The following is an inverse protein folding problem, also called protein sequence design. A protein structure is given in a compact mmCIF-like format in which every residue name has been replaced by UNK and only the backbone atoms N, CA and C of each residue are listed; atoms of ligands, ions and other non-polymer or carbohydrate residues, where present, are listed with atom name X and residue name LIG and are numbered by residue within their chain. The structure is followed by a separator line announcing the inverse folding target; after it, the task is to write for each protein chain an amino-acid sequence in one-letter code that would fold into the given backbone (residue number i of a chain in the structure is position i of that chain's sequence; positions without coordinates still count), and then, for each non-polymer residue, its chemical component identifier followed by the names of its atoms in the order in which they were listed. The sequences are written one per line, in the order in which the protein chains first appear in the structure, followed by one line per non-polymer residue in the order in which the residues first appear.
data_IF_853410598053
#
_entry.id   IF_853410598053
#
_cell.length_a   1.000
_cell.length_b   1.000
_cell.length_c   1.000
_cell.angle_alpha   90.00
_cell.angle_beta   90.00
_cell.angle_gamma   90.00
#
_symmetry.space_group_name_H-M   'P 1'
#
loop_
_entity.id
_entity.type
_entity.pdbx_description
1 polymer ?
#
# COMPACT_ATOMS: atom_id res chain seq x y z
N UNK A 1 39.06 -10.62 -32.56
CA UNK A 1 38.83 -9.90 -31.69
C UNK A 1 37.84 -8.82 -31.28
N UNK A 2 37.14 -8.00 -32.11
CA UNK A 2 36.67 -6.84 -32.08
C UNK A 2 35.18 -7.52 -31.81
N UNK A 3 34.53 -8.86 -32.42
CA UNK A 3 33.04 -9.29 -32.43
C UNK A 3 32.24 -9.78 -31.03
N UNK A 4 33.53 -9.82 -29.86
CA UNK A 4 32.97 -10.74 -29.06
C UNK A 4 32.93 -9.54 -27.77
N UNK A 5 33.57 -7.97 -28.15
CA UNK A 5 33.50 -7.30 -27.39
C UNK A 5 32.01 -6.87 -27.76
N UNK A 6 31.66 -6.73 -28.81
CA UNK A 6 30.21 -6.27 -29.17
C UNK A 6 29.05 -6.99 -28.27
N UNK A 7 29.36 -8.17 -28.28
CA UNK A 7 28.09 -9.48 -27.49
C UNK A 7 28.19 -9.08 -25.60
N UNK A 8 29.73 -8.60 -25.26
CA UNK A 8 29.33 -8.13 -23.80
C UNK A 8 29.03 -6.91 -23.63
N UNK A 9 28.60 -6.18 -24.34
CA UNK A 9 27.91 -4.83 -24.47
C UNK A 9 26.32 -4.80 -24.55
N UNK A 10 25.92 -6.10 -25.16
CA UNK A 10 24.28 -6.40 -25.00
C UNK A 10 23.90 -7.16 -24.27
N UNK A 11 24.79 -7.13 -23.24
CA UNK A 11 24.26 -8.09 -22.30
C UNK A 11 23.95 -7.53 -20.59
N UNK A 12 24.96 -6.47 -20.69
CA UNK A 12 24.71 -4.85 -19.51
C UNK A 12 23.34 -4.22 -19.32
N UNK A 13 22.79 -4.25 -20.42
CA UNK A 13 21.58 -3.47 -20.77
C UNK A 13 20.65 -3.78 -20.02
N UNK A 14 20.42 -5.32 -19.06
CA UNK A 14 19.19 -5.97 -18.86
C UNK A 14 18.60 -5.76 -17.37
N UNK A 15 19.01 -4.76 -16.95
CA UNK A 15 17.91 -4.16 -15.62
C UNK A 15 18.03 -3.29 -15.81
N UNK A 16 16.49 -2.55 -16.28
CA UNK A 16 15.72 -1.56 -16.46
C UNK A 16 15.25 -2.17 -14.92
N UNK A 17 16.05 -0.86 -13.92
CA UNK A 17 15.20 -0.46 -12.89
C UNK A 17 13.98 0.56 -13.04
N UNK A 18 12.80 0.25 -12.40
CA UNK A 18 11.53 1.04 -12.01
C UNK A 18 11.91 2.32 -12.06
N UNK A 19 11.94 2.80 -12.48
CA UNK A 19 12.19 4.84 -12.29
C UNK A 19 11.12 5.15 -10.76
N UNK A 20 11.72 5.71 -10.24
CA UNK A 20 11.16 6.30 -9.34
C UNK A 20 9.92 7.43 -9.13
N UNK A 21 10.24 7.83 -10.13
CA UNK A 21 9.56 9.24 -10.93
C UNK A 21 9.12 9.36 -12.38
N UNK A 22 8.03 9.77 -12.88
CA UNK A 22 7.62 9.73 -13.71
C UNK A 22 8.19 11.10 -14.56
N UNK A 23 8.92 11.03 -15.83
CA UNK A 23 9.75 11.78 -16.77
C UNK A 23 8.76 12.84 -17.13
N UNK A 24 9.20 14.27 -17.39
CA UNK A 24 8.38 15.07 -18.15
C UNK A 24 7.88 14.79 -18.83
N UNK A 25 8.27 14.03 -20.05
CA UNK A 25 7.71 13.32 -21.48
C UNK A 25 6.60 12.81 -21.03
N UNK A 26 6.67 11.89 -20.01
CA UNK A 26 5.55 10.68 -19.64
C UNK A 26 4.51 11.50 -18.87
N UNK A 27 4.84 12.49 -17.88
CA UNK A 27 3.97 13.55 -17.89
C UNK A 27 2.68 14.15 -18.66
N UNK A 28 3.39 14.59 -19.51
CA UNK A 28 3.08 15.54 -20.35
C UNK A 28 1.75 14.38 -21.32
N UNK A 29 2.45 13.39 -21.63
CA UNK A 29 1.33 12.35 -22.04
C UNK A 29 -0.08 11.98 -21.72
N UNK A 30 -0.08 11.85 -20.83
CA UNK A 30 -1.08 11.51 -19.31
C UNK A 30 -1.87 12.88 -19.75
N UNK A 31 -2.92 12.37 -19.34
CA UNK A 31 -4.31 13.25 -19.41
C UNK A 31 -5.88 12.49 -18.67
N UNK A 32 -6.07 11.16 -19.22
CA UNK A 32 -6.81 10.46 -18.32
C UNK A 32 -6.33 9.54 -17.25
N UNK A 33 -6.56 9.44 -15.93
CA UNK A 33 -6.05 8.52 -15.08
C UNK A 33 -7.02 8.08 -13.93
N UNK A 34 -6.91 6.84 -13.54
CA UNK A 34 -7.50 6.49 -12.68
C UNK A 34 -6.87 5.51 -11.10
N UNK A 35 -7.68 5.88 -9.98
CA UNK A 35 -6.88 5.37 -9.20
C UNK A 35 -7.53 4.25 -8.65
N UNK A 36 -6.69 2.75 -8.63
CA UNK A 36 -7.32 1.52 -7.82
C UNK A 36 -6.52 1.20 -6.63
N UNK A 37 -7.36 0.66 -5.35
CA UNK A 37 -7.02 0.34 -4.28
C UNK A 37 -6.44 -1.33 -4.10
N UNK A 38 -5.74 -1.87 -4.05
CA UNK A 38 -5.31 -3.37 -4.13
C UNK A 38 -5.03 -3.30 -2.26
N UNK A 39 -5.31 -2.64 -1.18
CA UNK A 39 -5.52 -2.60 -0.05
C UNK A 39 -6.49 -3.41 0.61
N UNK A 40 -6.11 -4.66 1.56
CA UNK A 40 -7.11 -4.85 1.68
C UNK A 40 -8.07 -4.54 3.18
N UNK A 41 -9.46 -4.73 3.16
CA UNK A 41 -10.16 -3.90 3.94
C UNK A 41 -9.95 -4.43 5.28
N UNK A 42 -9.59 -5.84 5.45
CA UNK A 42 -8.78 -6.41 6.60
C UNK A 42 -7.97 -5.78 7.52
N UNK A 43 -7.91 -5.49 8.89
CA UNK A 43 -7.07 -4.98 9.72
C UNK A 43 -6.72 -6.12 10.80
N UNK A 44 -5.53 -6.65 10.68
CA UNK A 44 -5.32 -7.19 11.74
C UNK A 44 -4.68 -6.74 13.48
N UNK A 45 -5.57 -7.43 14.02
CA UNK A 45 -5.31 -6.95 15.38
C UNK A 45 -4.55 -8.08 16.22
N UNK A 46 -2.99 -7.81 16.75
CA UNK A 46 -2.53 -8.65 17.39
C UNK A 46 -2.16 -8.22 18.69
N UNK A 47 -2.80 -8.90 19.82
CA UNK A 47 -2.31 -8.76 21.47
C UNK A 47 -1.36 -9.76 21.76
N UNK A 48 -0.33 -9.30 22.02
CA UNK A 48 0.82 -10.05 22.42
C UNK A 48 1.10 -10.16 23.68
N UNK A 49 0.85 -10.82 25.05
CA UNK A 49 1.41 -10.99 26.30
C UNK A 49 3.01 -11.10 26.38
N UNK A 50 2.76 -10.99 27.88
CA UNK A 50 3.78 -11.34 28.24
C UNK A 50 4.35 -12.83 28.38
N UNK A 51 3.38 -13.78 27.84
CA UNK A 51 3.75 -15.53 27.85
C UNK A 51 2.81 -15.48 26.68
N UNK A 52 3.87 -16.52 25.93
CA UNK A 52 2.42 -16.70 24.49
C UNK A 52 1.49 -17.39 24.39
N UNK A 53 1.02 -18.27 25.20
CA UNK A 53 -0.16 -18.61 25.34
C UNK A 53 -1.31 -17.23 26.16
N UNK A 54 -1.03 -15.88 25.90
CA UNK A 54 -1.94 -14.85 25.89
C UNK A 54 -1.91 -14.07 24.87
N UNK A 55 -0.96 -14.69 23.61
CA UNK A 55 -1.39 -14.13 22.23
C UNK A 55 -2.80 -14.47 21.67
N UNK A 56 -3.51 -13.36 21.01
CA UNK A 56 -4.40 -13.31 20.50
C UNK A 56 -4.52 -12.46 18.81
N UNK A 57 -5.15 -12.99 18.32
CA UNK A 57 -5.65 -12.71 17.17
C UNK A 57 -6.69 -12.72 16.47
N UNK A 58 -7.07 -11.11 16.03
CA UNK A 58 -8.43 -10.71 15.77
C UNK A 58 -8.58 -10.12 14.11
N UNK A 59 -9.28 -10.82 13.46
CA UNK A 59 -9.24 -9.53 12.42
C UNK A 59 -10.49 -8.92 12.40
N UNK A 60 -10.55 -7.66 11.65
CA UNK A 60 -11.35 -6.99 11.57
C UNK A 60 -11.68 -6.04 10.12
N UNK A 61 -13.21 -6.52 9.59
CA UNK A 61 -13.00 -5.56 8.47
C UNK A 61 -13.64 -4.30 8.66
N UNK A 62 -12.62 -3.50 7.98
CA UNK A 62 -12.96 -1.85 7.45
C UNK A 62 -14.29 -1.37 6.36
N UNK A 63 -15.12 -2.43 6.59
CA UNK A 63 -16.47 -2.55 5.51
C UNK A 63 -16.18 -1.06 4.52
N UNK A 64 -15.00 -0.73 3.24
CA UNK A 64 -14.66 0.25 2.57
C UNK A 64 -14.23 1.45 2.82
N UNK A 65 -13.44 1.74 4.20
CA UNK A 65 -13.39 2.46 4.50
C UNK A 65 -11.95 2.41 3.95
N UNK A 66 -11.21 1.91 3.86
CA UNK A 66 -9.67 1.64 3.49
C UNK A 66 -9.52 2.19 2.33
N UNK A 67 -10.58 1.21 1.13
CA UNK A 67 -10.62 1.43 0.24
C UNK A 67 -11.21 3.24 -0.24
N UNK A 68 -12.26 3.73 0.20
CA UNK A 68 -12.96 4.56 0.51
C UNK A 68 -11.53 5.93 0.73
N UNK A 69 -10.82 5.64 1.83
CA UNK A 69 -9.86 6.77 2.13
C UNK A 69 -8.47 6.85 1.28
N UNK A 70 -8.51 5.71 0.66
CA UNK A 70 -6.88 5.75 -0.39
C UNK A 70 -7.50 6.50 -1.39
N UNK A 71 -8.49 6.08 -2.20
CA UNK A 71 -9.09 6.74 -3.45
C UNK A 71 -9.33 8.02 -3.22
N UNK A 72 -9.98 8.66 -1.82
CA UNK A 72 -10.07 10.02 -1.87
C UNK A 72 -9.34 10.82 -1.42
N UNK A 73 -7.98 10.16 -1.15
CA UNK A 73 -6.49 10.25 -0.83
C UNK A 73 -5.84 11.33 -2.64
N UNK A 74 -5.70 9.68 -2.62
CA UNK A 74 -4.88 9.71 -3.79
C UNK A 74 -5.27 10.84 -5.17
N UNK A 75 -6.83 11.14 -5.52
CA UNK A 75 -7.47 11.65 -6.00
C UNK A 75 -7.09 12.96 -5.60
N UNK A 76 -7.08 13.52 -4.62
CA UNK A 76 -6.94 14.97 -4.04
C UNK A 76 -5.08 15.02 -4.46
N UNK A 77 -5.01 13.85 -4.26
CA UNK A 77 -3.11 14.43 -4.67
C UNK A 77 -2.52 14.61 -5.74
N UNK A 78 -3.07 13.82 -7.07
CA UNK A 78 -3.16 13.65 -8.23
C UNK A 78 -3.69 15.04 -8.57
N UNK A 79 -4.84 15.31 -8.34
CA UNK A 79 -5.70 17.13 -8.97
C UNK A 79 -4.53 18.24 -8.59
N UNK A 80 -4.33 17.65 -7.34
CA UNK A 80 -3.23 18.97 -6.60
C UNK A 80 -2.03 19.40 -7.51
N UNK A 81 -1.48 18.13 -7.47
CA UNK A 81 -0.12 17.58 -8.77
C UNK A 81 -0.09 18.63 -10.21
N UNK A 82 -1.29 17.59 -10.59
CA UNK A 82 -1.78 18.03 -11.89
C UNK A 82 -3.25 18.23 -12.44
N UNK A 83 -3.54 19.50 -11.90
CA UNK A 83 -4.63 19.95 -12.68
C UNK A 83 -5.44 19.79 -14.02
N UNK A 84 -4.34 19.53 -14.67
CA UNK A 84 -4.89 18.97 -16.25
C UNK A 84 -5.02 17.86 -16.27
N UNK A 85 -4.75 17.38 -15.50
CA UNK A 85 -5.46 15.17 -15.12
C UNK A 85 -6.69 14.92 -15.15
N UNK A 86 -7.31 14.23 -15.97
CA UNK A 86 -9.02 13.93 -15.56
C UNK A 86 -8.93 12.54 -14.22
N UNK A 87 -9.14 12.50 -13.47
CA UNK A 87 -9.19 11.14 -12.48
C UNK A 87 -10.95 10.79 -12.27
N UNK A 88 -10.59 9.64 -13.41
CA UNK A 88 -11.59 8.86 -13.25
C UNK A 88 -12.04 7.94 -12.42
N UNK A 89 -13.28 7.42 -12.23
CA UNK A 89 -13.73 6.34 -11.41
C UNK A 89 -14.24 5.41 -12.12
N UNK A 90 -13.50 4.09 -12.09
CA UNK A 90 -13.71 3.06 -12.60
C UNK A 90 -14.14 1.98 -11.56
N UNK A 91 -14.61 1.03 -12.61
CA UNK A 91 -15.08 -0.34 -11.70
C UNK A 91 -13.93 -1.12 -11.81
N UNK A 92 -13.55 -2.12 -10.95
CA UNK A 92 -12.96 -3.04 -11.06
C UNK A 92 -12.98 -4.25 -10.07
N UNK A 93 -12.73 -5.54 -10.58
CA UNK A 93 -12.91 -6.90 -9.47
C UNK A 93 -11.38 -6.82 -8.41
N UNK A 94 -11.64 -5.91 -7.86
CA UNK A 94 -10.20 -5.84 -6.40
C UNK A 94 -9.84 -7.24 -6.35
N UNK A 95 -10.77 -8.29 -5.44
CA UNK A 95 -10.25 -9.50 -5.33
C UNK A 95 -9.69 -10.33 -7.02
N UNK A 96 -10.26 -10.00 -7.81
CA UNK A 96 -9.65 -10.72 -9.23
C UNK A 96 -8.21 -10.46 -9.13
N UNK A 97 -7.80 -8.91 -9.06
CA UNK A 97 -6.40 -8.46 -9.27
C UNK A 97 -5.62 -8.64 -8.29
N UNK A 98 -6.11 -9.10 -6.90
CA UNK A 98 -5.65 -9.41 -5.66
C UNK A 98 -4.79 -10.52 -5.79
N UNK A 99 -5.60 -11.25 -6.35
CA UNK A 99 -5.17 -12.84 -6.72
C UNK A 99 -4.21 -13.09 -7.51
N UNK A 100 -4.24 -12.11 -8.49
CA UNK A 100 -2.93 -11.51 -9.50
C UNK A 100 -1.16 -11.07 -9.07
N UNK A 101 -1.92 -10.23 -8.53
CA UNK A 101 -0.84 -9.74 -7.31
C UNK A 101 0.10 -10.15 -6.74
N UNK A 102 -1.19 -10.81 -5.52
CA UNK A 102 -0.15 -12.10 -4.65
C UNK A 102 0.36 -13.42 -5.23
N UNK A 103 0.31 -13.86 -6.59
CA UNK A 103 0.86 -14.79 -7.56
C UNK A 103 2.24 -14.69 -7.26
N UNK A 104 2.85 -15.96 -7.17
CA UNK A 104 4.70 -15.68 -7.09
C UNK A 104 5.42 -14.97 -7.78
N UNK A 105 4.77 -14.53 -9.22
CA UNK A 105 5.92 -14.01 -10.17
C UNK A 105 5.62 -12.39 -9.81
N UNK A 106 4.07 -12.04 -8.92
CA UNK A 106 3.89 -10.79 -8.24
C UNK A 106 3.48 -9.71 -9.64
N UNK A 107 3.74 -8.24 -9.17
CA UNK A 107 2.90 -7.29 -9.85
C UNK A 107 3.76 -7.91 -11.40
N UNK A 108 4.83 -7.88 -11.99
CA UNK A 108 5.59 -8.10 -13.02
C UNK A 108 5.08 -9.09 -13.73
N UNK A 109 4.08 -9.72 -13.59
CA UNK A 109 3.56 -11.09 -14.08
C UNK A 109 2.55 -10.78 -15.35
N UNK A 110 2.89 -11.46 -16.51
CA UNK A 110 2.31 -10.86 -17.81
C UNK A 110 0.61 -10.90 -17.39
N UNK A 111 0.22 -11.98 -16.44
CA UNK A 111 -1.34 -11.64 -16.35
C UNK A 111 -1.69 -10.17 -15.88
N UNK A 112 -0.78 -9.38 -14.78
CA UNK A 112 -1.31 -8.03 -14.12
C UNK A 112 -0.89 -7.52 -14.78
N UNK A 113 -0.21 -7.47 -16.28
CA UNK A 113 0.04 -6.31 -17.19
C UNK A 113 -1.17 -6.63 -18.67
N UNK A 114 -1.56 -7.92 -18.55
CA UNK A 114 -3.01 -7.91 -19.23
C UNK A 114 -3.76 -7.26 -18.67
N UNK A 115 -4.32 -7.50 -17.29
CA UNK A 115 -5.17 -6.93 -16.47
C UNK A 115 -5.63 -5.54 -16.56
N UNK A 116 -4.58 -4.74 -16.18
CA UNK A 116 -4.29 -3.70 -15.97
C UNK A 116 -4.38 -2.81 -17.42
N UNK A 117 -3.64 -3.35 -18.59
CA UNK A 117 -4.03 -3.34 -20.24
C UNK A 117 -5.54 -3.03 -20.24
N UNK A 118 -6.11 -4.47 -19.98
CA UNK A 118 -7.51 -4.37 -20.00
C UNK A 118 -8.71 -3.19 -19.40
N UNK A 119 -8.43 -2.67 -18.11
CA UNK A 119 -8.77 -1.94 -17.63
C UNK A 119 -8.66 -0.36 -17.74
N UNK A 120 -7.19 0.01 -18.67
CA UNK A 120 -7.16 1.02 -19.05
C UNK A 120 -8.19 1.20 -20.58
N UNK A 121 -7.39 0.34 -21.36
CA UNK A 121 -8.08 0.47 -22.40
C UNK A 121 -10.03 0.08 -22.21
N UNK A 122 -10.59 -0.79 -21.35
CA UNK A 122 -11.58 -0.53 -20.86
C UNK A 122 -12.72 1.05 -21.03
N UNK A 123 -11.91 1.35 -19.76
CA UNK A 123 -12.00 2.99 -19.59
C UNK A 123 -11.45 4.20 -19.92
N UNK A 124 -10.88 4.18 -21.17
CA UNK A 124 -9.80 4.89 -21.90
C UNK A 124 -8.52 6.02 -21.14
N UNK A 125 -7.96 5.49 -20.27
CA UNK A 125 -7.16 5.84 -19.86
C UNK A 125 -5.70 5.83 -20.33
N UNK A 126 -4.84 7.07 -19.58
CA UNK A 126 -3.32 6.99 -19.96
C UNK A 126 -2.50 6.41 -19.09
N UNK A 127 -3.01 6.46 -17.66
CA UNK A 127 -2.82 5.49 -17.06
C UNK A 127 -3.35 5.40 -15.91
N UNK A 128 -3.02 4.18 -15.03
CA UNK A 128 -3.46 3.81 -13.80
C UNK A 128 -2.13 3.87 -12.51
N UNK A 129 -2.92 4.36 -11.50
CA UNK A 129 -2.25 4.81 -9.84
C UNK A 129 -2.94 3.18 -9.44
N UNK A 130 -1.96 1.68 -9.01
CA UNK A 130 -2.13 1.22 -8.43
C UNK A 130 -1.63 1.33 -6.83
N UNK A 131 -2.40 1.23 -5.51
CA UNK A 131 -2.37 1.48 -4.17
C UNK A 131 -2.37 0.15 -3.77
N UNK A 132 -1.07 -0.21 -3.12
CA UNK A 132 -1.10 -1.73 -2.55
C UNK A 132 -0.29 -1.88 -1.11
N UNK A 133 -0.79 -2.85 -0.23
CA UNK A 133 -0.12 -3.72 0.73
C UNK A 133 1.58 -3.54 0.03
N UNK A 134 2.29 -3.30 0.64
CA UNK A 134 3.62 -3.78 0.54
C UNK A 134 4.41 -4.77 1.91
N UNK A 135 5.15 -5.52 0.83
CA UNK A 135 5.81 -6.72 2.14
C UNK A 135 6.23 -5.85 3.42
N UNK A 136 6.00 -6.40 4.39
CA UNK A 136 7.02 -5.75 5.67
C UNK A 136 8.62 -6.70 5.24
N UNK A 137 9.36 -6.26 5.40
CA UNK A 137 10.66 -6.21 5.29
C UNK A 137 11.42 -7.48 6.37
N UNK A 138 10.01 -7.29 7.76
CA UNK A 138 10.33 -8.07 8.90
C UNK A 138 9.55 -9.10 8.84
N UNK A 139 9.74 -10.50 8.32
CA UNK A 139 8.87 -11.53 8.17
C UNK A 139 7.90 -11.76 9.41
N UNK A 140 7.87 -10.91 10.02
CA UNK A 140 6.92 -11.60 11.48
C UNK A 140 6.13 -11.00 11.50
N UNK A 141 5.06 -10.07 10.53
CA UNK A 141 4.30 -9.58 10.75
C UNK A 141 2.89 -10.35 9.20
N UNK A 142 1.96 -10.45 9.45
CA UNK A 142 1.03 -10.56 8.73
C UNK A 142 1.03 -9.43 6.92
N UNK A 143 0.66 -9.40 5.98
CA UNK A 143 0.40 -8.93 5.33
C UNK A 143 -0.63 -8.00 5.06
N UNK A 144 -0.70 -6.94 4.77
CA UNK A 144 -1.74 -5.83 5.04
C UNK A 144 -1.86 -4.51 6.15
N UNK A 145 -2.93 -4.59 6.90
CA UNK A 145 -2.83 -3.13 7.79
C UNK A 145 -2.44 -4.27 9.46
N UNK A 146 -1.51 -3.97 10.07
CA UNK A 146 -1.37 -4.65 11.57
C UNK A 146 -1.62 -3.55 12.24
N UNK A 147 -2.66 -3.66 13.50
CA UNK A 147 -2.36 -2.90 14.47
C UNK A 147 -1.41 -3.93 15.56
N UNK A 148 -1.03 -3.83 16.79
CA UNK A 148 -0.50 -4.34 17.38
C UNK A 148 -0.46 -4.12 18.52
N UNK A 149 -0.81 -4.49 19.97
CA UNK A 149 -1.18 -4.51 21.37
C UNK A 149 0.11 -5.42 22.22
N UNK A 150 1.34 -4.72 22.72
CA UNK A 150 2.35 -5.41 22.96
C UNK A 150 2.10 -4.81 24.14
N UNK A 151 2.22 -5.85 25.11
CA UNK A 151 3.10 -5.74 26.78
C UNK A 151 4.38 -6.23 27.00
N UNK A 152 4.69 -5.02 27.33
CA UNK A 152 6.56 -5.38 27.45
C UNK A 152 6.99 -6.05 29.26
N UNK A 153 7.56 -7.19 29.02
CA UNK A 153 7.53 -7.37 29.93
C UNK A 153 8.87 -7.24 31.22
N UNK A 154 9.93 -6.72 31.05
CA UNK A 154 10.55 -6.02 31.37
C UNK A 154 10.42 -4.63 32.26
N UNK A 155 9.66 -3.48 31.61
CA UNK A 155 8.99 -2.50 31.98
C UNK A 155 8.23 -2.77 32.26
N UNK A 156 6.80 -3.33 32.04
CA UNK A 156 5.43 -3.28 32.60
C UNK A 156 5.12 -1.93 31.11
N UNK A 157 5.51 -1.59 30.06
CA UNK A 157 4.89 -0.75 29.46
C UNK A 157 4.07 -1.33 28.06
N UNK A 158 3.35 -0.50 27.66
CA UNK A 158 1.99 -1.40 26.69
C UNK A 158 2.56 -0.34 25.70
N UNK A 159 2.43 -0.77 25.13
CA UNK A 159 2.79 -0.50 23.23
C UNK A 159 1.91 -0.81 22.15
N UNK A 160 0.72 0.58 21.84
CA UNK A 160 -0.22 0.19 20.91
C UNK A 160 0.56 1.05 19.40
N UNK A 161 0.39 -0.12 18.41
CA UNK A 161 1.42 0.52 17.02
C UNK A 161 0.26 0.32 15.83
N UNK A 162 -0.02 1.00 15.01
CA UNK A 162 -0.72 0.72 13.63
C UNK A 162 1.00 0.18 12.84
N UNK A 163 0.82 -0.52 11.63
CA UNK A 163 2.00 -0.99 10.85
C UNK A 163 1.10 -1.50 9.71
N UNK A 164 1.80 0.05 8.37
CA UNK A 164 0.90 -0.89 7.54
C UNK A 164 2.18 0.24 5.88
N UNK A 165 2.29 -1.02 4.99
CA UNK A 165 3.60 -0.36 4.10
C UNK A 165 2.57 0.06 3.27
N UNK A 166 2.51 0.48 2.63
CA UNK A 166 1.62 1.09 1.55
C UNK A 166 2.90 0.93 0.30
N UNK A 167 3.06 0.95 -0.99
CA UNK A 167 3.72 1.12 -1.99
C UNK A 167 2.55 1.65 -3.15
N UNK A 168 2.96 2.59 -4.18
CA UNK A 168 1.78 3.13 -5.27
C UNK A 168 2.72 2.98 -6.72
N UNK A 169 2.12 2.05 -7.26
CA UNK A 169 2.48 1.42 -9.15
C UNK A 169 1.75 2.68 -9.98
N UNK A 170 2.33 2.92 -10.83
CA UNK A 170 1.78 3.90 -11.82
C UNK A 170 2.22 2.73 -13.35
N UNK A 171 0.78 2.17 -13.56
CA UNK A 171 1.16 1.78 -14.82
C UNK A 171 0.69 2.69 -16.19
N UNK A 172 1.20 2.22 -17.06
CA UNK A 172 1.05 2.70 -18.34
C UNK A 172 -0.72 2.34 -19.28
N UNK A 173 -1.33 2.16 -20.18
CA UNK A 173 -1.92 2.00 -21.11
C UNK A 173 -1.65 0.72 -21.39
N UNK A 174 -0.33 0.31 -21.44
CA UNK A 174 0.12 -1.22 -21.82
C UNK A 174 0.11 -2.01 -20.48
N UNK A 175 -0.32 -1.21 -19.56
CA UNK A 175 -0.37 -2.06 -18.46
C UNK A 175 1.16 -2.18 -17.93
N UNK A 176 2.21 -1.52 -18.57
CA UNK A 176 3.86 -1.49 -18.33
C UNK A 176 3.75 -0.59 -16.61
N UNK A 177 4.69 -1.05 -15.47
CA UNK A 177 5.04 -0.03 -14.56
C UNK A 177 5.85 0.98 -15.30
N UNK A 178 5.19 1.94 -15.25
CA UNK A 178 5.97 3.12 -15.63
C UNK A 178 7.12 4.05 -14.51
N UNK A 179 6.48 4.00 -12.95
CA UNK A 179 6.83 4.52 -11.78
C UNK A 179 6.68 3.63 -10.64
N UNK A 180 7.04 3.64 -9.70
CA UNK A 180 6.86 2.93 -8.43
C UNK A 180 7.20 3.66 -7.21
N UNK A 181 6.86 4.22 -6.31
CA UNK A 181 6.65 4.47 -4.83
C UNK A 181 6.64 4.17 -3.97
N UNK A 182 7.29 4.26 -3.07
CA UNK A 182 6.92 3.65 -1.13
C UNK A 182 6.90 4.37 -0.33
N UNK A 183 6.55 4.25 0.98
CA UNK A 183 7.20 4.78 2.18
C UNK A 183 8.40 4.69 2.01
N UNK A 184 8.96 5.52 2.28
CA UNK A 184 10.99 5.95 2.62
C UNK A 184 11.20 4.64 4.07
N UNK A 185 12.23 4.09 3.89
CA UNK A 185 12.47 3.32 4.94
C UNK A 185 12.83 3.80 5.84
N UNK A 186 13.61 5.10 5.87
CA UNK A 186 13.94 6.00 6.56
C UNK A 186 12.18 6.53 7.43
N UNK A 187 11.88 6.22 6.95
CA UNK A 187 10.76 7.12 7.97
C UNK A 187 10.03 5.85 9.26
N UNK A 188 9.43 5.98 9.95
CA UNK A 188 9.07 5.43 10.89
C UNK A 188 8.07 4.25 10.52
N UNK A 189 8.01 3.22 10.14
CA UNK A 189 6.93 2.75 9.33
C UNK A 189 5.77 2.35 10.17
N UNK A 190 6.15 2.59 11.69
CA UNK A 190 5.08 2.58 13.12
C UNK A 190 3.92 3.47 13.75
N UNK A 191 3.24 3.58 13.78
CA UNK A 191 2.46 4.69 13.90
C UNK A 191 2.08 4.65 15.31
N UNK A 192 3.03 4.89 16.55
CA UNK A 192 2.77 4.68 18.11
C UNK A 192 0.99 5.21 18.25
N UNK A 193 0.12 4.77 19.43
CA UNK A 193 -0.78 5.28 20.07
C UNK A 193 -0.71 5.27 21.19
N UNK A 194 -1.34 6.07 22.72
CA UNK A 194 -1.43 5.78 23.92
C UNK A 194 -2.54 4.67 23.86
N UNK A 195 -2.41 3.50 24.47
CA UNK A 195 -3.52 2.30 25.01
C UNK A 195 -4.34 3.13 25.45
N UNK A 196 -3.77 3.81 26.68
CA UNK A 196 -4.73 4.43 27.30
C UNK A 196 -5.97 5.20 27.08
N UNK A 197 -5.84 6.29 25.65
CA UNK A 197 -7.08 6.88 24.49
C UNK A 197 -7.67 5.98 24.57
N UNK A 198 -7.55 4.90 24.23
CA UNK A 198 -8.55 3.15 23.83
C UNK A 198 -8.91 2.27 24.78
N UNK A 199 -8.51 2.56 26.28
CA UNK A 199 -9.21 1.90 27.22
C UNK A 199 -8.76 0.43 27.49
N UNK A 200 -6.97 0.39 26.76
CA UNK A 200 -6.77 -1.16 26.48
C UNK A 200 -6.09 -1.17 27.13
N UNK A 201 -5.90 -0.54 28.62
CA UNK A 201 -4.60 -0.47 29.92
C UNK A 201 -5.41 -1.36 30.91
N UNK A 202 -4.75 -2.37 31.36
CA UNK A 202 -5.05 -3.93 32.70
C UNK A 202 -6.11 -4.17 32.14
N UNK A 203 -6.64 -4.65 30.69
CA UNK A 203 -7.82 -5.30 31.26
C UNK A 203 -7.62 -6.88 29.62
N UNK A 204 -7.53 -7.66 30.00
CA UNK A 204 -7.09 -8.99 29.16
C UNK A 204 -9.09 -9.34 28.49
N UNK A 205 -8.95 -8.37 27.72
CA UNK A 205 -10.37 -8.36 27.22
C UNK A 205 -10.09 -9.28 25.91
N UNK A 206 -10.88 -10.31 25.97
CA UNK A 206 -10.60 -11.35 24.74
C UNK A 206 -10.74 -11.06 23.25
N UNK A 207 -11.90 -9.44 23.44
CA UNK A 207 -12.36 -9.20 22.29
C UNK A 207 -13.00 -7.24 22.69
N UNK A 208 -12.17 -6.97 21.21
CA UNK A 208 -12.43 -5.37 21.15
C UNK A 208 -13.57 -4.94 20.94
N UNK A 209 -14.22 -4.26 21.97
CA UNK A 209 -15.41 -3.19 21.83
C UNK A 209 -15.28 -2.40 20.80
N UNK A 210 -16.76 -2.52 20.23
CA UNK A 210 -16.78 -1.98 19.03
C UNK A 210 -16.47 -0.45 19.04
N UNK A 211 -16.85 0.19 20.36
CA UNK A 211 -16.34 1.69 20.69
C UNK A 211 -14.66 1.84 20.28
N UNK A 212 -13.79 0.83 20.76
CA UNK A 212 -12.48 0.76 20.61
C UNK A 212 -11.98 0.57 19.04
N UNK A 213 -13.29 -0.19 18.58
CA UNK A 213 -12.92 -0.62 17.07
C UNK A 213 -12.66 0.43 16.22
N UNK A 214 -14.05 1.25 16.29
CA UNK A 214 -14.03 2.37 15.84
C UNK A 214 -12.95 3.31 16.04
N UNK A 215 -12.99 4.03 17.12
CA UNK A 215 -11.40 4.54 17.49
C UNK A 215 -10.35 4.29 16.62
N UNK A 216 -10.12 2.69 16.70
CA UNK A 216 -8.75 2.39 15.81
C UNK A 216 -8.65 2.63 14.39
N UNK A 217 -10.24 2.35 14.11
CA UNK A 217 -10.65 2.50 12.47
C UNK A 217 -10.28 3.63 11.54
N UNK A 218 -10.11 5.25 12.93
CA UNK A 218 -10.16 6.50 12.35
C UNK A 218 -8.44 6.34 12.21
N UNK A 219 -8.18 5.64 13.05
CA UNK A 219 -6.50 6.25 13.36
C UNK A 219 -5.80 5.13 12.09
N UNK A 220 -6.26 4.06 11.91
CA UNK A 220 -6.01 3.57 10.73
C UNK A 220 -6.30 3.92 9.38
N UNK A 221 -6.77 5.02 9.33
CA UNK A 221 -7.60 6.02 8.38
C UNK A 221 -6.35 6.57 8.06
N UNK A 222 -6.30 7.94 9.24
CA UNK A 222 -5.33 8.93 9.54
C UNK A 222 -3.70 8.42 8.85
N UNK A 223 -3.43 7.29 9.77
CA UNK A 223 -1.81 6.79 9.55
C UNK A 223 -1.80 6.24 7.88
N UNK A 224 -2.90 5.20 7.43
CA UNK A 224 -2.85 4.97 5.55
C UNK A 224 -2.80 6.08 4.86
N UNK A 225 -3.80 7.03 4.73
CA UNK A 225 -3.94 8.70 4.30
C UNK A 225 -2.49 9.60 4.53
N UNK A 226 -1.52 9.26 5.76
CA UNK A 226 -0.42 10.02 5.51
C UNK A 226 0.52 9.13 4.49
N UNK A 227 1.02 7.80 4.74
CA UNK A 227 1.44 6.89 4.67
C UNK A 227 1.13 6.89 2.58
N UNK A 228 0.33 7.25 3.06
CA UNK A 228 0.01 7.40 0.70
C UNK A 228 0.10 8.46 0.58
N UNK A 229 0.51 9.89 0.84
CA UNK A 229 0.84 11.07 0.96
C UNK A 229 2.80 11.27 0.67
N UNK A 230 3.14 10.47 1.80
CA UNK A 230 4.83 9.68 1.85
C UNK A 230 4.73 9.26 0.41
N UNK A 231 4.35 8.15 0.01
CA UNK A 231 4.05 7.76 -1.26
C UNK A 231 4.47 8.54 -2.39
N UNK A 232 3.00 9.34 -2.54
CA UNK A 232 2.97 10.58 -3.50
C UNK A 232 4.71 10.98 -3.76
N UNK A 233 4.52 11.70 -2.68
CA UNK A 233 6.20 12.53 -2.77
C UNK A 233 7.49 11.77 -2.88
N UNK A 234 7.62 10.36 -2.74
CA UNK A 234 8.48 9.61 -3.28
C UNK A 234 8.12 9.26 -4.99
N UNK A 235 7.28 9.83 -5.53
CA UNK A 235 7.19 9.67 -6.80
C UNK A 235 7.03 10.92 -7.34
N UNK A 236 7.38 12.23 -6.51
CA UNK A 236 7.38 13.60 -7.21
C UNK A 236 6.12 14.18 -7.74
N UNK A 237 4.97 13.78 -7.15
CA UNK A 237 3.61 14.63 -6.69
C UNK A 237 3.47 15.35 -5.64
#
# INVERSE_FOLDING_TARGET
MSRILLILAIMLSGCSSIPQHLTEERQNEIKNVAVISLVPESVNFDKIGTISFFNQHTVFDMNGRVASAILSAARARIVKSHPGWAVKSVRYDQAALLAIAESPLGFSATAAKDAFADLARKNKLDAIFVVRAAEDADNNLREGINVLFANNPMDASQRLTIRANLNVAITDKQGEIIAEGGVPASLDNVKALDPDAFGLKDKMESNLRPEVFNKLAVEVVADLTRRLNLCFDSLGF
#
